data_IF_132204678681
#
_entry.id   IF_132204678681
#
_cell.length_a   1.000
_cell.length_b   1.000
_cell.length_c   1.000
_cell.angle_alpha   90.00
_cell.angle_beta   90.00
_cell.angle_gamma   90.00
#
_symmetry.space_group_name_H-M   'P 1'
#
loop_
_entity.id
_entity.type
_entity.pdbx_description
1 polymer ?
#
# COMPACT_ATOMS: atom_id res chain seq x y z
N UNK A 1 37.86 -13.95 45.08
CA UNK A 1 38.58 -13.59 44.34
C UNK A 1 36.95 -13.92 43.77
N UNK A 2 36.16 -12.68 43.58
CA UNK A 2 34.95 -12.45 42.93
C UNK A 2 34.92 -11.49 41.53
N UNK A 3 34.67 -12.64 40.26
CA UNK A 3 34.67 -12.54 39.02
C UNK A 3 33.75 -11.20 38.67
N UNK A 4 33.58 -10.05 38.68
CA UNK A 4 32.34 -9.04 38.24
C UNK A 4 32.35 -9.17 36.63
N UNK A 5 30.87 -10.50 36.35
CA UNK A 5 30.23 -10.39 35.05
C UNK A 5 29.62 -9.30 34.34
N UNK A 6 30.60 -8.38 33.75
CA UNK A 6 29.96 -7.02 32.82
C UNK A 6 28.64 -7.69 32.17
N UNK A 7 27.77 -7.45 32.02
CA UNK A 7 26.89 -7.52 31.24
C UNK A 7 26.84 -6.07 30.13
N UNK A 8 27.52 -6.25 29.05
CA UNK A 8 27.04 -5.32 27.97
C UNK A 8 25.34 -5.35 27.54
N UNK A 9 24.59 -4.19 27.97
CA UNK A 9 23.68 -3.93 27.34
C UNK A 9 23.44 -3.16 26.52
N UNK A 10 23.34 -3.70 25.01
CA UNK A 10 23.58 -3.13 23.86
C UNK A 10 21.66 -2.59 23.45
N UNK A 11 22.13 -1.52 23.90
CA UNK A 11 20.19 -0.93 23.32
C UNK A 11 20.48 -0.37 22.51
N UNK A 12 19.06 -0.69 21.31
CA UNK A 12 19.06 -0.69 20.03
C UNK A 12 18.57 1.19 20.21
N UNK A 13 19.30 2.15 19.73
CA UNK A 13 18.92 3.26 19.70
C UNK A 13 18.40 3.32 18.48
N UNK A 14 16.67 3.31 18.33
CA UNK A 14 16.02 3.50 16.96
C UNK A 14 16.10 5.26 16.87
N UNK A 15 16.41 5.38 15.34
CA UNK A 15 16.32 6.77 15.34
C UNK A 15 14.74 7.03 15.02
N UNK A 16 14.09 7.98 16.09
CA UNK A 16 13.10 8.60 15.67
C UNK A 16 13.24 9.59 14.15
N UNK A 17 12.31 8.89 12.86
CA UNK A 17 11.81 9.72 11.77
C UNK A 17 11.56 11.39 12.44
N UNK A 18 11.80 12.69 11.93
CA UNK A 18 10.62 13.58 12.38
C UNK A 18 10.44 14.02 10.77
N UNK A 19 8.63 13.97 11.09
CA UNK A 19 7.97 14.43 9.69
C UNK A 19 7.16 15.66 9.93
N UNK A 20 7.63 16.73 8.85
CA UNK A 20 7.39 17.68 9.34
C UNK A 20 5.73 17.91 8.53
N UNK A 21 5.03 19.00 8.94
CA UNK A 21 3.73 19.00 8.17
C UNK A 21 3.26 20.41 7.71
N UNK A 22 2.61 20.95 6.85
CA UNK A 22 2.78 21.63 6.49
C UNK A 22 1.01 22.27 5.78
N UNK A 23 0.15 23.68 6.00
CA UNK A 23 -0.77 23.38 5.18
C UNK A 23 -0.59 24.67 4.07
N UNK A 24 -1.08 23.83 3.22
CA UNK A 24 -1.06 25.02 2.00
C UNK A 24 -2.25 26.43 2.13
N UNK A 25 -1.46 27.56 1.40
CA UNK A 25 -2.97 28.07 0.80
C UNK A 25 -3.93 27.79 0.47
N UNK A 26 -4.67 26.76 -0.09
CA UNK A 26 -5.06 26.28 -0.56
C UNK A 26 -5.87 25.16 0.15
N UNK A 27 -5.51 25.14 1.71
CA UNK A 27 -5.93 24.01 3.02
C UNK A 27 -6.04 23.01 2.49
N UNK A 28 -4.74 22.14 1.74
CA UNK A 28 -4.20 21.01 1.27
C UNK A 28 -2.70 20.80 2.74
N UNK A 29 -2.83 19.37 3.57
CA UNK A 29 -1.69 19.22 4.07
C UNK A 29 -0.72 18.72 3.67
N UNK A 30 0.58 19.01 3.46
CA UNK A 30 1.88 18.86 3.17
C UNK A 30 2.78 18.12 4.10
N UNK A 31 3.22 16.49 3.56
CA UNK A 31 4.26 15.99 4.90
C UNK A 31 5.81 16.43 4.14
N UNK A 32 6.44 16.44 4.87
CA UNK A 32 8.09 16.42 4.65
C UNK A 32 8.98 15.76 5.44
N UNK A 33 9.63 15.06 4.97
CA UNK A 33 10.74 14.47 6.06
C UNK A 33 12.16 15.77 6.11
N UNK A 34 12.26 16.97 5.46
CA UNK A 34 12.98 17.71 6.02
C UNK A 34 11.93 19.34 6.16
N UNK A 35 12.62 19.74 7.07
CA UNK A 35 12.04 21.47 7.04
C UNK A 35 11.32 22.32 5.88
N UNK A 36 10.59 22.87 5.39
CA UNK A 36 9.82 23.80 4.77
C UNK A 36 10.46 24.70 5.33
N UNK A 37 10.86 25.80 4.52
CA UNK A 37 11.48 27.37 4.81
C UNK A 37 10.50 28.03 3.63
N UNK A 38 9.48 28.86 5.14
CA UNK A 38 8.34 29.78 4.77
C UNK A 38 6.96 28.69 4.57
N UNK A 39 6.73 29.09 6.36
CA UNK A 39 5.29 28.76 6.77
C UNK A 39 4.98 28.08 8.30
N UNK A 40 3.72 28.92 8.30
CA UNK A 40 3.87 28.03 9.90
C UNK A 40 3.81 26.53 10.07
N UNK A 41 5.14 25.93 10.89
CA UNK A 41 5.35 24.74 10.73
C UNK A 41 4.95 24.25 12.11
N UNK A 42 4.20 23.32 12.05
CA UNK A 42 3.74 22.26 13.20
C UNK A 42 4.41 21.29 13.01
N UNK A 43 5.57 20.95 14.28
CA UNK A 43 6.00 19.52 14.23
C UNK A 43 5.37 18.68 15.07
N UNK A 44 5.21 17.54 14.44
CA UNK A 44 4.89 16.52 14.99
C UNK A 44 5.54 15.26 14.88
N UNK A 45 6.12 15.12 16.07
CA UNK A 45 6.99 13.92 16.28
C UNK A 45 5.76 12.69 15.85
N UNK A 46 6.31 11.70 15.27
CA UNK A 46 5.73 10.55 14.80
C UNK A 46 7.18 9.97 15.45
N UNK A 47 6.73 9.02 16.04
CA UNK A 47 7.70 7.79 16.71
C UNK A 47 7.33 7.02 15.83
N UNK A 48 8.20 6.56 14.68
CA UNK A 48 8.34 4.91 14.34
C UNK A 48 8.73 4.50 14.52
N UNK A 49 7.96 3.43 15.75
CA UNK A 49 8.00 2.08 15.97
C UNK A 49 8.76 0.99 14.70
N UNK A 50 9.63 1.01 14.51
CA UNK A 50 10.64 -0.11 13.80
C UNK A 50 9.66 -0.02 12.24
N UNK A 51 11.00 -0.36 11.26
CA UNK A 51 10.29 -0.62 10.31
C UNK A 51 8.76 -1.12 9.77
N UNK A 52 8.45 -0.63 8.45
CA UNK A 52 6.75 -1.10 8.19
C UNK A 52 7.43 -2.19 8.15
N UNK A 53 7.56 -3.51 8.67
CA UNK A 53 7.13 -4.64 8.41
C UNK A 53 5.79 -4.41 7.40
N UNK A 54 5.60 -4.06 6.32
CA UNK A 54 4.24 -4.49 5.39
C UNK A 54 3.73 -5.31 6.53
N UNK A 55 2.41 -4.99 7.10
CA UNK A 55 1.43 -6.40 7.75
C UNK A 55 1.27 -6.70 6.43
N UNK A 56 2.41 -7.96 6.34
CA UNK A 56 1.78 -8.62 5.18
C UNK A 56 0.58 -8.80 6.01
N UNK A 57 -0.73 -9.03 5.76
CA UNK A 57 -1.94 -10.35 5.90
C UNK A 57 -1.28 -11.73 5.88
N UNK A 58 0.14 -12.01 5.15
CA UNK A 58 0.73 -13.10 4.94
C UNK A 58 1.73 -13.80 6.12
N UNK A 59 1.77 -12.68 6.96
CA UNK A 59 2.53 -13.52 7.85
C UNK A 59 2.04 -14.37 8.75
N UNK A 60 2.88 -15.84 8.79
CA UNK A 60 2.44 -16.96 9.67
C UNK A 60 0.90 -17.36 8.84
N UNK A 61 0.64 -17.21 7.84
CA UNK A 61 -0.30 -17.99 6.77
C UNK A 61 0.72 -19.21 6.14
N UNK A 62 -0.28 -19.90 6.42
CA UNK A 62 0.11 -21.42 5.90
C UNK A 62 -0.46 -21.31 4.14
N UNK A 63 0.42 -21.84 3.32
CA UNK A 63 0.15 -22.01 1.89
C UNK A 63 -1.56 -22.91 1.58
N UNK A 64 -2.41 -23.44 2.63
CA UNK A 64 -3.67 -24.04 2.34
C UNK A 64 -4.81 -22.75 2.99
N UNK A 65 -4.12 -22.04 4.03
CA UNK A 65 -4.95 -20.62 4.51
C UNK A 65 -4.56 -19.83 3.44
N UNK A 66 -3.91 -19.31 2.54
CA UNK A 66 -3.63 -18.14 1.95
C UNK A 66 -4.59 -19.02 0.68
N UNK A 67 -4.31 -20.02 -0.33
CA UNK A 67 -5.54 -20.65 -0.88
C UNK A 67 -7.15 -20.70 -0.60
N UNK A 68 -7.04 -20.99 0.41
CA UNK A 68 -8.59 -20.71 1.10
C UNK A 68 -9.14 -19.51 1.01
N UNK A 69 -8.35 -18.50 1.37
CA UNK A 69 -8.81 -17.10 1.50
C UNK A 69 -8.85 -16.61 -0.65
N UNK A 70 -7.90 -17.09 -1.06
CA UNK A 70 -8.01 -16.60 -2.74
C UNK A 70 -9.18 -17.17 -2.93
N UNK A 71 -9.43 -18.06 -3.08
CA UNK A 71 -10.55 -18.99 -3.55
C UNK A 71 -11.86 -18.61 -3.12
N UNK A 72 -12.27 -17.62 -1.77
CA UNK A 72 -13.11 -17.08 -1.27
C UNK A 72 -13.69 -15.61 -1.64
N UNK A 73 -12.28 -14.87 -2.22
CA UNK A 73 -12.89 -13.82 -3.11
C UNK A 73 -12.47 -13.78 -4.62
N UNK A 74 -12.18 -15.07 -5.20
CA UNK A 74 -12.07 -15.55 -6.84
C UNK A 74 -13.29 -15.07 -7.40
N UNK A 75 -14.21 -15.05 -7.37
CA UNK A 75 -15.31 -15.26 -8.37
C UNK A 75 -15.56 -13.23 -8.10
N UNK A 76 -15.27 -12.82 -7.10
CA UNK A 76 -15.23 -11.42 -7.00
C UNK A 76 -14.27 -11.00 -8.08
N UNK A 77 -12.78 -10.86 -8.05
CA UNK A 77 -11.71 -11.05 -8.50
C UNK A 77 -12.10 -11.24 -10.14
N UNK A 78 -12.64 -12.46 -10.65
CA UNK A 78 -12.98 -12.52 -11.84
C UNK A 78 -14.27 -11.65 -12.63
N UNK A 79 -15.17 -11.24 -11.83
CA UNK A 79 -16.32 -9.86 -11.91
C UNK A 79 -15.98 -9.22 -12.09
N UNK A 80 -14.84 -8.68 -11.34
CA UNK A 80 -14.39 -7.52 -11.31
C UNK A 80 -13.52 -6.87 -12.63
N UNK A 81 -12.53 -7.77 -12.67
CA UNK A 81 -11.56 -8.02 -13.73
C UNK A 81 -12.58 -8.16 -15.29
N UNK A 82 -13.98 -8.65 -15.66
CA UNK A 82 -14.46 -8.23 -16.71
C UNK A 82 -15.49 -6.95 -16.94
N UNK A 83 -15.52 -6.92 -15.41
CA UNK A 83 -16.47 -5.48 -15.73
C UNK A 83 -15.19 -4.18 -16.05
N UNK A 84 -14.41 -4.52 -15.83
CA UNK A 84 -13.33 -3.22 -15.69
C UNK A 84 -12.39 -3.60 -17.07
N UNK A 85 -12.31 -4.75 -17.70
CA UNK A 85 -11.37 -5.21 -19.00
C UNK A 85 -10.22 -5.13 -18.58
N UNK A 86 -10.07 -5.73 -16.94
CA UNK A 86 -8.71 -6.36 -16.91
C UNK A 86 -8.04 -7.44 -16.45
N UNK A 87 -6.86 -7.96 -16.75
CA UNK A 87 -6.66 -9.14 -16.48
C UNK A 87 -6.75 -9.55 -15.20
N UNK A 88 -7.72 -10.74 -14.83
CA UNK A 88 -8.19 -11.03 -13.68
C UNK A 88 -6.65 -12.03 -12.78
N UNK A 89 -5.73 -12.19 -13.55
CA UNK A 89 -4.29 -12.46 -12.78
C UNK A 89 -3.52 -11.91 -12.12
N UNK A 90 -3.95 -10.26 -12.89
CA UNK A 90 -2.94 -8.95 -12.51
C UNK A 90 -3.98 -8.91 -11.26
N UNK A 91 -4.81 -8.87 -10.93
CA UNK A 91 -6.11 -8.54 -9.77
C UNK A 91 -6.02 -9.39 -8.86
N UNK A 92 -5.65 -11.05 -9.13
CA UNK A 92 -5.19 -11.92 -7.64
C UNK A 92 -3.64 -11.12 -7.42
N UNK A 93 -2.82 -10.89 -8.52
CA UNK A 93 -1.44 -10.54 -8.07
C UNK A 93 -1.34 -9.62 -6.68
N UNK A 94 -2.41 -8.37 -7.51
CA UNK A 94 -2.67 -7.23 -6.53
C UNK A 94 -3.06 -7.74 -5.10
N UNK A 95 -4.32 -8.19 -5.20
CA UNK A 95 -4.72 -8.86 -3.96
C UNK A 95 -4.06 -9.66 -3.09
N UNK A 96 -3.18 -10.50 -3.73
CA UNK A 96 -2.14 -10.93 -3.06
C UNK A 96 -1.27 -10.09 -2.47
N UNK A 97 -0.49 -9.43 -2.95
CA UNK A 97 0.33 -8.37 -2.41
C UNK A 97 -0.38 -7.37 -1.40
N UNK A 98 -1.43 -6.49 -1.83
CA UNK A 98 -1.79 -5.75 -0.48
C UNK A 98 -2.49 -6.44 1.13
N UNK A 99 -2.94 -7.77 0.46
CA UNK A 99 -3.85 -8.20 1.74
C UNK A 99 -3.51 -9.61 2.22
N UNK A 100 -2.82 -10.43 1.30
CA UNK A 100 -3.21 -11.91 0.99
C UNK A 100 -4.76 -12.27 1.13
N UNK A 101 -5.21 -11.28 0.39
CA UNK A 101 -6.79 -11.74 0.31
C UNK A 101 -7.51 -12.08 1.26
N UNK A 102 -7.10 -10.54 2.92
CA UNK A 102 -7.62 -10.74 3.96
C UNK A 102 -9.09 -9.66 3.71
N UNK A 103 -9.92 -10.10 3.46
CA UNK A 103 -11.11 -9.00 3.55
C UNK A 103 -11.20 -8.31 4.83
N UNK A 104 -10.85 -8.07 5.60
CA UNK A 104 -10.42 -7.58 7.08
C UNK A 104 -9.17 -7.15 7.06
N UNK A 105 -8.20 -6.84 6.17
CA UNK A 105 -7.13 -6.34 6.70
C UNK A 105 -7.33 -4.86 7.07
N UNK A 106 -6.62 -4.30 7.84
CA UNK A 106 -6.09 -2.74 7.69
C UNK A 106 -4.52 -2.76 7.75
N UNK A 107 -4.35 -1.49 7.15
CA UNK A 107 -3.15 -1.25 7.24
C UNK A 107 -2.75 -0.60 8.44
N UNK A 108 -1.16 0.10 8.88
CA UNK A 108 -0.82 1.30 9.76
C UNK A 108 -1.68 2.38 9.75
N UNK A 109 -1.40 2.57 8.19
CA UNK A 109 -1.91 3.94 7.30
C UNK A 109 -3.47 3.98 7.29
N UNK A 110 -4.33 3.16 7.35
CA UNK A 110 -5.84 3.04 7.43
C UNK A 110 -6.29 2.58 6.04
N UNK A 111 -5.57 2.00 5.39
CA UNK A 111 -5.81 1.39 4.18
C UNK A 111 -6.79 -0.42 4.40
N UNK A 112 -7.65 -0.44 3.49
CA UNK A 112 -8.99 -1.37 4.19
C UNK A 112 -8.82 -2.44 2.81
N UNK A 113 -9.72 -3.38 3.10
CA UNK A 113 -9.77 -4.62 2.57
C UNK A 113 -8.74 -5.21 1.91
N UNK A 114 -9.26 -5.79 0.90
CA UNK A 114 -8.93 -7.01 -0.16
C UNK A 114 -7.88 -6.16 -1.21
N UNK A 115 -8.21 -5.01 -1.27
CA UNK A 115 -7.19 -4.15 -2.78
C UNK A 115 -6.69 -3.06 -1.84
N UNK A 116 -6.93 -3.17 -0.40
CA UNK A 116 -6.42 -1.99 0.45
C UNK A 116 -6.71 -0.90 0.00
N UNK A 117 -7.60 -0.31 -0.01
CA UNK A 117 -8.05 0.92 -0.29
C UNK A 117 -8.24 2.08 0.57
N UNK A 118 -7.54 3.31 0.60
CA UNK A 118 -7.61 4.19 0.86
C UNK A 118 -9.44 4.53 1.50
N UNK A 119 -9.71 5.03 2.82
CA UNK A 119 -10.65 5.53 3.33
C UNK A 119 -11.46 6.52 2.02
N UNK A 120 -10.71 7.48 1.70
CA UNK A 120 -10.50 8.67 0.86
C UNK A 120 -11.13 8.25 -0.72
N UNK A 121 -10.33 7.16 -1.14
CA UNK A 121 -10.33 6.12 -2.15
C UNK A 121 -11.25 6.07 -2.63
N UNK A 122 -11.77 5.04 -1.40
CA UNK A 122 -12.66 4.13 -1.29
C UNK A 122 -14.17 4.64 -1.57
N UNK A 123 -14.45 6.02 -1.01
CA UNK A 123 -15.30 6.63 -1.04
C UNK A 123 -15.55 7.55 -2.45
N UNK A 124 -14.38 7.89 -2.88
CA UNK A 124 -14.50 8.22 -4.86
C UNK A 124 -15.08 7.29 -5.69
N UNK A 125 -14.25 6.09 -5.16
CA UNK A 125 -14.58 5.16 -6.13
C UNK A 125 -16.04 4.59 -6.13
N UNK A 126 -16.62 4.62 -4.88
CA UNK A 126 -18.12 4.20 -4.31
C UNK A 126 -18.26 3.38 -3.53
N UNK A 127 -17.13 2.62 -3.36
CA UNK A 127 -17.30 2.02 -2.05
C UNK A 127 -17.43 2.32 -0.81
N UNK A 128 -18.80 1.74 -0.44
CA UNK A 128 -19.54 1.84 1.14
C UNK A 128 -19.65 1.45 1.96
N UNK A 129 -18.61 -0.07 2.19
CA UNK A 129 -18.19 -0.84 3.16
C UNK A 129 -16.60 -1.47 2.46
N UNK A 130 -15.42 -1.16 2.68
CA UNK A 130 -14.57 -1.18 2.44
C UNK A 130 -14.08 -2.72 2.86
N UNK A 131 -14.85 -3.69 3.93
CA UNK A 131 -14.77 -4.78 3.98
C UNK A 131 -16.04 -6.02 3.42
N UNK A 132 -16.58 -5.14 2.77
CA UNK A 132 -17.31 -6.31 1.71
C UNK A 132 -16.16 -6.47 0.31
N UNK A 133 -15.84 -7.70 0.18
CA UNK A 133 -15.06 -8.11 -0.80
C UNK A 133 -15.73 -7.72 -2.15
N UNK A 134 -16.54 -8.12 -2.66
CA UNK A 134 -17.11 -7.46 -3.79
C UNK A 134 -16.92 -6.02 -4.10
N UNK A 135 -17.22 -5.33 -3.05
CA UNK A 135 -17.55 -3.44 -3.04
C UNK A 135 -15.72 -3.71 -3.23
N UNK A 136 -15.07 -3.84 -2.34
CA UNK A 136 -13.50 -3.82 -2.21
C UNK A 136 -12.51 -3.85 -3.38
N UNK A 137 -12.51 -4.96 -4.24
CA UNK A 137 -12.17 -5.97 -5.31
C UNK A 137 -12.51 -4.62 -6.89
N UNK A 138 -13.71 -4.57 -6.65
CA UNK A 138 -14.40 -4.10 -7.93
C UNK A 138 -14.23 -2.37 -8.03
N UNK A 139 -13.88 -1.81 -6.40
CA UNK A 139 -13.56 -0.38 -6.33
C UNK A 139 -11.87 -0.44 -6.78
N UNK A 140 -11.45 -1.28 -6.06
CA UNK A 140 -9.48 -1.31 -6.66
C UNK A 140 -9.44 -1.68 -7.90
N UNK A 141 -9.77 -2.76 -8.57
CA UNK A 141 -10.20 -2.73 -10.09
C UNK A 141 -10.66 -1.54 -10.82
N UNK A 142 -11.92 -0.76 -10.63
CA UNK A 142 -11.79 0.51 -10.84
C UNK A 142 -10.69 1.45 -11.60
N UNK A 143 -9.84 1.57 -9.92
CA UNK A 143 -8.90 2.57 -9.33
C UNK A 143 -7.34 1.53 -10.13
N UNK A 144 -7.26 0.62 -10.68
CA UNK A 144 -6.47 -0.18 -11.81
C UNK A 144 -6.25 0.43 -12.82
N UNK A 145 -7.79 0.13 -13.39
CA UNK A 145 -8.12 0.69 -14.56
C UNK A 145 -8.14 1.75 -15.07
N UNK A 146 -8.11 2.91 -13.80
CA UNK A 146 -8.29 4.27 -14.15
C UNK A 146 -6.66 4.84 -14.12
N UNK A 147 -6.02 4.09 -13.72
CA UNK A 147 -4.37 4.14 -13.34
C UNK A 147 -3.62 3.42 -15.40
N UNK A 148 -3.93 2.19 -15.20
CA UNK A 148 -3.84 2.07 -16.99
C UNK A 148 -3.83 2.65 -17.98
N UNK A 149 -5.02 3.54 -17.82
CA UNK A 149 -5.59 4.05 -19.09
C UNK A 149 -4.46 5.76 -19.10
N UNK A 150 -4.40 6.19 -17.45
CA UNK A 150 -3.67 7.20 -17.43
C UNK A 150 -2.15 7.08 -18.11
N UNK A 151 -1.88 6.01 -17.84
CA UNK A 151 -0.11 5.94 -17.96
C UNK A 151 0.01 4.89 -19.34
N UNK A 152 -0.96 4.99 -19.95
CA UNK A 152 -0.48 4.49 -21.34
C UNK A 152 -0.51 2.58 -21.68
N UNK A 153 -1.40 2.19 -20.75
CA UNK A 153 -1.35 0.65 -20.58
C UNK A 153 -0.36 0.01 -19.99
N UNK A 154 0.80 1.44 -19.31
CA UNK A 154 2.10 0.93 -18.96
C UNK A 154 1.76 0.18 -17.91
N UNK A 155 2.08 -1.04 -17.33
CA UNK A 155 1.88 -1.81 -15.69
C UNK A 155 3.14 -1.12 -14.60
N UNK A 156 3.65 -1.23 -14.68
CA UNK A 156 5.30 -0.38 -14.14
C UNK A 156 4.40 0.67 -13.65
N UNK A 157 3.78 1.29 -14.78
CA UNK A 157 3.99 3.27 -14.10
C UNK A 157 2.18 2.99 -13.43
N UNK A 158 1.48 2.10 -14.08
CA UNK A 158 -0.43 2.28 -13.08
C UNK A 158 0.46 1.71 -11.92
N UNK A 159 1.05 0.33 -11.83
CA UNK A 159 1.17 -0.21 -10.09
C UNK A 159 1.71 0.70 -9.45
N UNK A 160 3.12 1.77 -9.86
CA UNK A 160 3.36 2.90 -9.07
C UNK A 160 2.30 4.01 -8.39
N UNK A 161 1.88 4.10 -9.51
CA UNK A 161 0.15 4.91 -8.94
C UNK A 161 -0.66 4.23 -7.65
N UNK A 162 -0.65 3.40 -8.45
CA UNK A 162 -1.71 2.66 -7.39
C UNK A 162 -1.30 2.77 -6.42
N UNK A 163 -0.18 1.89 -5.78
CA UNK A 163 0.72 2.15 -4.49
C UNK A 163 1.09 3.81 -4.10
N UNK A 164 1.49 4.41 -4.78
CA UNK A 164 2.35 5.71 -4.42
C UNK A 164 0.97 6.96 -4.50
N UNK A 165 0.15 6.62 -5.49
CA UNK A 165 -0.81 7.52 -6.48
C UNK A 165 0.27 8.49 -7.32
N UNK A 166 -1.14 8.69 -8.25
CA UNK A 166 -0.73 8.90 -9.96
C UNK A 166 0.27 10.07 -9.46
N UNK A 167 0.05 10.89 -8.79
CA UNK A 167 0.70 12.51 -8.53
C UNK A 167 2.22 12.32 -8.51
N UNK A 168 2.93 11.26 -8.00
CA UNK A 168 4.03 10.95 -7.02
C UNK A 168 4.73 10.32 -8.23
N UNK A 169 4.23 9.27 -9.65
CA UNK A 169 4.22 9.07 -10.63
C UNK A 169 4.72 10.61 -11.66
N UNK A 170 3.72 11.30 -12.16
CA UNK A 170 4.24 12.30 -12.51
C UNK A 170 5.00 13.22 -12.28
N UNK A 171 5.50 13.98 -10.68
CA UNK A 171 6.09 14.80 -10.40
C UNK A 171 7.55 13.50 -10.52
N UNK A 172 7.53 12.62 -10.76
CA UNK A 172 8.79 12.11 -11.03
C UNK A 172 9.06 11.56 -12.40
N UNK A 173 8.44 12.00 -13.22
CA UNK A 173 7.77 11.40 -14.81
C UNK A 173 8.26 10.02 -14.61
N UNK A 174 7.93 8.91 -14.35
CA UNK A 174 8.21 7.74 -13.93
C UNK A 174 7.97 7.09 -12.48
N UNK A 175 8.39 5.76 -12.73
CA UNK A 175 8.28 5.14 -10.78
C UNK A 175 9.15 6.08 -9.97
N UNK A 176 8.39 6.25 -9.14
CA UNK A 176 9.12 7.50 -7.90
C UNK A 176 10.57 6.80 -7.09
N UNK A 177 11.24 7.33 -6.66
CA UNK A 177 12.62 6.45 -6.18
C UNK A 177 12.17 6.12 -4.84
N UNK A 178 10.70 5.22 -4.69
CA UNK A 178 10.40 4.85 -3.14
C UNK A 178 10.80 3.39 -3.27
N UNK A 179 11.76 3.10 -1.92
CA UNK A 179 11.89 1.45 -2.02
C UNK A 179 10.37 0.60 -1.54
N UNK A 180 9.50 1.43 -1.05
CA UNK A 180 8.47 0.44 -1.18
C UNK A 180 7.76 -0.07 -2.21
N UNK A 181 7.27 1.43 -3.17
CA UNK A 181 6.69 1.09 -4.42
C UNK A 181 7.45 0.15 -5.62
N UNK A 182 8.63 0.33 -5.19
CA UNK A 182 9.71 -0.50 -6.09
C UNK A 182 9.83 -2.04 -5.47
N UNK A 183 9.38 -2.10 -4.95
CA UNK A 183 9.26 -4.00 -4.24
C UNK A 183 7.68 -3.88 -4.11
N UNK A 184 6.84 -3.75 -4.33
CA UNK A 184 5.57 -3.40 -4.52
C UNK A 184 4.91 -3.78 -6.16
N UNK A 185 5.82 -3.22 -6.68
CA UNK A 185 6.18 -3.45 -8.21
C UNK A 185 6.73 -4.68 -8.89
N UNK A 186 8.00 -4.89 -8.16
CA UNK A 186 8.59 -6.29 -7.90
C UNK A 186 8.03 -7.45 -7.78
N UNK A 187 7.10 -7.32 -7.00
CA UNK A 187 5.82 -8.45 -5.88
C UNK A 187 5.04 -8.93 -6.93
N UNK A 188 4.34 -7.39 -7.24
CA UNK A 188 3.13 -7.73 -8.49
C UNK A 188 3.25 -8.57 -9.48
N UNK A 189 4.46 -7.91 -10.11
CA UNK A 189 5.06 -8.50 -11.58
C UNK A 189 5.51 -9.58 -11.28
N UNK A 190 5.66 -9.62 -10.45
CA UNK A 190 7.11 -11.49 -9.77
C UNK A 190 5.91 -12.26 -10.20
N UNK A 191 4.12 -12.15 -9.47
CA UNK A 191 3.72 -13.25 -8.97
C UNK A 191 2.90 -13.49 -10.61
N UNK A 192 2.20 -12.03 -11.30
CA UNK A 192 1.43 -12.29 -12.64
C UNK A 192 2.28 -12.73 -13.52
N UNK A 193 3.41 -12.52 -13.70
CA UNK A 193 4.28 -13.26 -14.59
C UNK A 193 5.00 -14.60 -14.51
N UNK A 194 4.83 -15.11 -13.30
CA UNK A 194 5.01 -16.91 -12.70
C UNK A 194 3.54 -17.64 -13.26
N UNK A 195 2.55 -17.32 -13.77
CA UNK A 195 1.66 -17.78 -13.74
C UNK A 195 1.59 -18.09 -15.67
#
# INVERSE_FOLDING_TARGET
MLACLCILNFGLSFAASTVYTQRSANGSMIFSDAPVVNGDIQRSSYQSFGRPVATSSCIGLSAAQMATRAVAVDKDIENAAATHKLDADLLRAIAEVESCYDINAVSRVGAQGVMQLMPATAKELGVSNSFDAAQNINGGAKYLAEMLSRFGQNHQLALAAYNAGPGAVEKHDGVPPYPETRDYINKVLGIYTAE
#
